data_IF_414652622464
#
_entry.id   IF_414652622464
#
_cell.length_a   1.000
_cell.length_b   1.000
_cell.length_c   1.000
_cell.angle_alpha   90.00
_cell.angle_beta   90.00
_cell.angle_gamma   90.00
#
_symmetry.space_group_name_H-M   'P 1'
#
loop_
_entity.id
_entity.type
_entity.pdbx_description
1 polymer ?
#
# COMPACT_ATOMS: atom_id res chain seq x y z
N UNK A 1 10.86 -5.32 4.44
CA UNK A 1 9.52 -4.88 4.31
C UNK A 1 8.09 -5.55 3.71
N UNK A 2 8.17 -6.34 3.03
CA UNK A 2 7.40 -7.28 2.81
C UNK A 2 7.29 -8.79 3.74
N UNK A 3 8.14 -9.02 3.65
CA UNK A 3 8.57 -10.46 4.80
C UNK A 3 7.82 -9.93 6.25
N UNK A 4 7.99 -8.84 6.82
CA UNK A 4 6.94 -8.37 7.86
C UNK A 4 6.25 -7.79 7.17
N UNK A 5 5.32 -7.37 7.09
CA UNK A 5 4.28 -7.46 6.48
C UNK A 5 3.11 -8.45 6.51
N UNK A 6 3.81 -9.79 5.61
CA UNK A 6 3.43 -10.86 5.17
C UNK A 6 3.24 -11.73 6.43
N UNK A 7 4.11 -11.28 7.83
CA UNK A 7 3.82 -12.00 8.72
C UNK A 7 2.88 -11.53 9.34
N UNK A 8 3.04 -10.20 9.38
CA UNK A 8 1.90 -9.45 10.36
C UNK A 8 0.49 -9.59 9.75
N UNK A 9 0.32 -9.83 8.22
CA UNK A 9 -1.38 -9.96 7.83
C UNK A 9 -1.44 -11.40 7.85
N UNK A 10 -0.98 -12.54 7.81
CA UNK A 10 -0.92 -13.39 7.96
C UNK A 10 -1.52 -14.22 9.21
N UNK A 11 -1.07 -13.64 10.45
CA UNK A 11 -0.60 -14.24 11.78
C UNK A 11 -2.20 -13.64 12.32
N UNK A 12 -2.67 -12.38 11.80
CA UNK A 12 -3.91 -11.33 12.24
C UNK A 12 -5.36 -12.06 11.37
N UNK A 13 -6.03 -12.75 11.22
CA UNK A 13 -7.19 -12.99 10.38
C UNK A 13 -7.94 -11.77 9.66
N UNK A 14 -8.38 -10.84 10.79
CA UNK A 14 -8.59 -9.64 10.74
C UNK A 14 -8.22 -8.50 9.49
N UNK A 15 -6.92 -8.77 10.27
CA UNK A 15 -6.05 -7.33 9.38
C UNK A 15 -5.76 -8.27 7.63
N UNK A 16 -5.89 -9.65 7.64
CA UNK A 16 -5.55 -10.27 6.34
C UNK A 16 -7.03 -10.03 5.70
N UNK A 17 -8.24 -9.95 6.02
CA UNK A 17 -9.69 -9.73 5.24
C UNK A 17 -9.48 -8.43 5.28
N UNK A 18 -9.37 -7.44 5.77
CA UNK A 18 -9.39 -5.82 5.58
C UNK A 18 -8.26 -6.22 4.38
N UNK A 19 -6.87 -6.44 4.30
CA UNK A 19 -6.52 -6.19 3.21
C UNK A 19 -6.80 -6.91 1.84
N UNK A 20 -7.30 -8.23 2.16
CA UNK A 20 -7.86 -8.76 0.71
C UNK A 20 -8.89 -8.08 0.83
N UNK A 21 -9.29 -7.45 1.49
CA UNK A 21 -10.99 -6.64 0.81
C UNK A 21 -10.50 -5.38 0.39
N UNK A 22 -9.55 -5.09 0.01
CA UNK A 22 -8.82 -3.68 -0.63
C UNK A 22 -9.05 -3.99 -2.67
N UNK A 23 -9.11 -5.64 -2.81
CA UNK A 23 -9.26 -5.96 -4.40
C UNK A 23 -8.04 -5.45 -5.10
N UNK A 24 -8.09 -5.10 -6.23
CA UNK A 24 -7.53 -4.51 -7.10
C UNK A 24 -6.99 -3.16 -6.77
N UNK A 25 -7.44 -2.22 -5.97
CA UNK A 25 -6.96 -1.04 -5.80
C UNK A 25 -5.09 -0.84 -5.24
N UNK A 26 -4.89 0.35 -5.95
CA UNK A 26 -3.60 0.61 -5.91
C UNK A 26 -3.57 0.95 -4.49
N UNK A 27 -3.20 0.71 -3.63
CA UNK A 27 -2.77 1.05 -2.16
C UNK A 27 -1.86 2.59 -2.00
N UNK A 28 -2.06 3.26 -1.53
CA UNK A 28 -0.91 4.30 -1.11
C UNK A 28 -0.86 4.55 -0.22
N UNK A 29 0.16 5.21 0.46
CA UNK A 29 0.33 6.08 1.66
C UNK A 29 0.53 7.61 1.07
N UNK A 30 -0.32 8.29 1.45
CA UNK A 30 -0.34 9.93 0.92
C UNK A 30 0.18 10.68 2.16
N UNK A 31 1.57 10.83 2.19
CA UNK A 31 2.15 11.49 3.08
C UNK A 31 2.86 12.68 2.12
N UNK A 32 2.70 13.50 2.46
CA UNK A 32 3.27 15.04 1.46
C UNK A 32 4.76 14.88 2.11
N UNK A 33 5.48 14.72 3.10
CA UNK A 33 6.82 14.49 3.31
C UNK A 33 7.44 13.33 3.24
N UNK A 34 7.15 12.26 2.98
CA UNK A 34 7.10 10.40 2.82
C UNK A 34 7.58 10.56 1.34
N UNK A 35 8.44 11.24 0.84
CA UNK A 35 9.08 10.83 -0.48
C UNK A 35 8.75 9.16 -0.93
N UNK A 36 9.46 8.29 -0.17
CA UNK A 36 10.14 7.12 -0.17
C UNK A 36 8.84 5.76 -0.10
N UNK A 37 8.42 5.80 1.44
CA UNK A 37 7.66 4.75 1.51
C UNK A 37 6.01 5.29 1.06
N UNK A 38 5.85 7.30 0.93
CA UNK A 38 4.87 7.63 0.28
C UNK A 38 4.95 8.11 -0.99
N UNK A 39 3.86 8.56 -1.43
CA UNK A 39 3.57 9.24 -2.70
C UNK A 39 4.02 10.64 -2.59
N UNK A 40 4.23 11.25 -1.57
CA UNK A 40 5.02 12.69 -1.56
C UNK A 40 3.72 13.61 -1.58
N UNK A 41 2.54 13.37 -1.59
CA UNK A 41 1.37 14.42 -1.67
C UNK A 41 0.19 14.28 -0.15
N UNK A 42 -0.13 15.01 0.40
CA UNK A 42 -1.22 14.71 1.13
C UNK A 42 -2.31 14.59 -0.13
N UNK A 43 -3.46 13.41 0.90
CA UNK A 43 -4.57 12.84 0.43
C UNK A 43 -5.85 13.67 -0.31
N UNK A 44 -5.93 15.28 0.34
CA UNK A 44 -6.29 15.94 -0.66
C UNK A 44 -6.07 16.61 -1.51
N UNK A 45 -4.60 16.39 -2.29
CA UNK A 45 -4.12 16.85 -3.07
C UNK A 45 -4.74 16.94 -4.85
N UNK A 46 -4.71 17.78 -5.14
CA UNK A 46 -5.65 17.41 -6.72
C UNK A 46 -5.57 16.22 -7.76
N UNK A 47 -3.90 16.33 -7.63
CA UNK A 47 -3.23 15.03 -8.41
C UNK A 47 -2.88 13.64 -7.80
N UNK A 48 -3.76 13.66 -6.38
CA UNK A 48 -3.16 12.93 -5.66
C UNK A 48 -3.68 10.82 -6.86
N UNK A 49 -5.03 11.11 -7.51
CA UNK A 49 -5.35 9.78 -8.22
C UNK A 49 -4.73 9.68 -9.29
N UNK A 50 -3.83 10.38 -9.81
CA UNK A 50 -2.81 10.61 -11.19
C UNK A 50 -1.16 9.97 -10.15
N UNK A 51 -0.90 8.75 -10.73
CA UNK A 51 0.12 8.08 -10.24
C UNK A 51 1.90 8.61 -11.20
N UNK A 52 1.27 9.27 -12.48
CA UNK A 52 2.09 9.96 -13.32
C UNK A 52 2.82 11.43 -12.68
N UNK A 53 1.83 12.05 -11.38
CA UNK A 53 2.10 13.03 -11.48
C UNK A 53 3.00 13.02 -9.65
N UNK A 54 2.85 11.88 -9.16
CA UNK A 54 3.25 11.16 -7.79
C UNK A 54 4.34 12.07 -7.63
N UNK A 55 5.05 12.50 -6.55
CA UNK A 55 6.39 13.25 -5.95
C UNK A 55 7.15 12.01 -5.11
N UNK A 56 6.43 11.26 -4.92
CA UNK A 56 7.47 10.05 -4.16
C UNK A 56 7.07 8.38 -4.99
N UNK A 57 7.44 7.61 -4.23
CA UNK A 57 8.18 6.12 -4.57
C UNK A 57 6.94 5.28 -4.36
N UNK A 58 6.62 5.41 -3.37
CA UNK A 58 4.90 4.77 -2.94
C UNK A 58 5.57 3.21 -2.05
N UNK A 59 7.18 3.50 -1.76
CA UNK A 59 7.38 1.93 -1.87
C UNK A 59 6.50 0.64 -0.15
N UNK A 60 5.30 1.88 0.41
CA UNK A 60 4.89 0.96 1.31
C UNK A 60 3.54 0.28 0.83
N UNK A 61 3.08 1.36 -0.26
CA UNK A 61 1.86 0.57 -1.19
C UNK A 61 2.24 -0.73 -2.00
N UNK A 62 3.11 -0.67 -2.38
CA UNK A 62 3.73 -1.66 -3.24
C UNK A 62 3.73 -2.69 -2.69
N UNK A 63 4.58 -2.64 -1.15
CA UNK A 63 4.76 -3.62 -0.46
C UNK A 63 3.80 -4.16 -0.42
N UNK A 64 2.25 -4.01 0.46
CA UNK A 64 1.28 -4.15 0.62
C UNK A 64 0.12 -4.91 -0.08
N UNK A 65 0.33 -4.17 -1.81
CA UNK A 65 -0.01 -5.34 -2.49
C UNK A 65 1.22 -6.37 -2.99
N UNK A 66 2.09 -6.32 -3.02
CA UNK A 66 2.78 -7.72 -2.98
C UNK A 66 2.33 -8.88 -2.08
N UNK A 67 2.51 -8.40 -0.90
CA UNK A 67 1.53 -9.13 0.48
C UNK A 67 0.04 -9.58 -0.16
N UNK A 68 -0.50 -8.64 -0.50
CA UNK A 68 -1.71 -9.41 -0.71
C UNK A 68 -1.94 -10.46 -1.96
N UNK A 69 -1.39 -10.29 -2.90
CA UNK A 69 -1.18 -11.73 -3.61
C UNK A 69 -0.66 -12.51 -3.07
N UNK A 70 0.45 -12.47 -2.29
CA UNK A 70 0.93 -13.80 -1.14
C UNK A 70 -0.13 -14.33 -0.69
N UNK A 71 -0.73 -13.58 -0.06
CA UNK A 71 -2.32 -13.98 0.84
C UNK A 71 -2.96 -14.61 -0.05
N UNK A 72 -3.26 -14.37 -1.27
CA UNK A 72 -4.20 -15.09 -2.09
C UNK A 72 -3.91 -16.11 -2.58
N UNK A 73 -2.60 -16.83 -2.59
CA UNK A 73 -1.96 -18.13 -3.52
C UNK A 73 -1.17 -18.91 -2.10
N UNK A 74 -1.98 -18.54 -1.38
CA UNK A 74 -1.25 -18.90 0.31
C UNK A 74 -2.47 -20.52 0.73
#
# INVERSE_FOLDING_TARGET
>A
VVQANFAKFSQHPELKKFLLATKDRILIEASPVDKIWGVGMAQDHPHIQDPSLWQGLNLLGFALIHVRELLLTE
#
